data_IF_909564283119
#
_entry.id   IF_909564283119
#
_cell.length_a   1.000
_cell.length_b   1.000
_cell.length_c   1.000
_cell.angle_alpha   90.00
_cell.angle_beta   90.00
_cell.angle_gamma   90.00
#
_symmetry.space_group_name_H-M   'P 1'
#
loop_
_entity.id
_entity.type
_entity.pdbx_description
1 polymer ?
#
# COMPACT_ATOMS: atom_id res chain seq x y z
N UNK A 1 -2.17 7.13 -14.45
CA UNK A 1 -3.17 5.77 -14.58
C UNK A 1 -2.51 5.07 -13.96
N UNK A 2 -2.72 4.09 -12.95
CA UNK A 2 -2.38 2.93 -12.51
C UNK A 2 -2.53 1.66 -13.16
N UNK A 3 -1.63 1.09 -13.12
CA UNK A 3 -1.33 -0.72 -14.06
C UNK A 3 -1.21 -1.51 -13.43
N UNK A 4 -2.17 -2.60 -13.29
CA UNK A 4 -2.08 -3.77 -12.68
C UNK A 4 -2.14 -5.25 -13.43
N UNK A 5 -0.52 -6.04 -13.26
CA UNK A 5 -0.93 -7.08 -13.90
C UNK A 5 -1.66 -7.89 -13.11
N UNK A 6 -2.70 -8.76 -13.77
CA UNK A 6 -3.81 -9.69 -12.84
C UNK A 6 -3.45 -11.31 -13.50
N UNK A 7 -3.33 -11.92 -12.90
CA UNK A 7 -2.68 -13.15 -13.27
C UNK A 7 -3.95 -14.49 -12.58
N UNK A 8 -4.93 -14.94 -13.95
CA UNK A 8 -6.23 -15.38 -13.60
C UNK A 8 -6.15 -15.81 -15.09
N UNK A 9 -6.11 -17.58 -14.91
CA UNK A 9 -6.54 -18.57 -16.00
C UNK A 9 -8.01 -18.71 -16.26
N UNK A 10 -8.88 -18.16 -15.70
CA UNK A 10 -10.07 -17.91 -16.23
C UNK A 10 -10.70 -16.72 -17.05
N UNK A 11 -10.40 -16.76 -18.22
CA UNK A 11 -10.96 -16.13 -19.29
C UNK A 11 -11.93 -14.79 -19.39
N UNK A 12 -13.12 -15.41 -18.90
CA UNK A 12 -13.93 -14.79 -18.58
C UNK A 12 -14.65 -13.95 -17.23
N UNK A 13 -13.41 -14.12 -16.28
CA UNK A 13 -13.06 -13.51 -14.79
C UNK A 13 -12.37 -12.68 -14.58
N UNK A 14 -10.97 -12.78 -15.72
CA UNK A 14 -9.86 -12.13 -16.39
C UNK A 14 -10.62 -11.13 -16.67
N UNK A 15 -11.24 -11.00 -17.92
CA UNK A 15 -12.07 -9.88 -18.77
C UNK A 15 -12.54 -9.55 -18.25
N UNK A 16 -13.87 -9.74 -17.15
CA UNK A 16 -14.73 -9.13 -16.59
C UNK A 16 -14.16 -8.19 -15.51
N UNK A 17 -13.29 -8.54 -15.25
CA UNK A 17 -12.73 -7.55 -13.57
C UNK A 17 -11.22 -6.47 -14.59
N UNK A 18 -10.71 -6.85 -15.55
CA UNK A 18 -10.07 -5.94 -16.46
C UNK A 18 -11.14 -4.76 -16.63
N UNK A 19 -12.41 -5.23 -17.71
CA UNK A 19 -13.19 -4.35 -18.10
C UNK A 19 -13.54 -2.88 -16.87
N UNK A 20 -13.78 -3.89 -15.44
CA UNK A 20 -14.73 -3.03 -14.67
C UNK A 20 -13.21 -1.98 -14.24
N UNK A 21 -12.44 -2.94 -14.03
CA UNK A 21 -11.32 -1.74 -13.74
C UNK A 21 -10.66 -0.53 -14.78
N UNK A 22 -10.73 -1.08 -15.78
CA UNK A 22 -10.66 -0.37 -17.05
C UNK A 22 -11.37 0.94 -16.88
N UNK A 23 -12.96 1.05 -16.59
CA UNK A 23 -14.03 1.87 -16.34
C UNK A 23 -13.53 3.14 -15.28
N UNK A 24 -12.79 2.51 -14.25
CA UNK A 24 -12.05 3.61 -13.46
C UNK A 24 -10.39 4.22 -13.53
N UNK A 25 -10.33 3.88 -14.68
CA UNK A 25 -8.87 4.35 -14.87
C UNK A 25 -7.60 3.55 -14.84
N UNK A 26 -7.64 2.56 -14.62
CA UNK A 26 -6.74 1.43 -14.06
C UNK A 26 -6.74 0.68 -15.22
N UNK A 27 -5.30 0.68 -15.96
CA UNK A 27 -5.00 -0.42 -17.14
C UNK A 27 -4.60 -1.75 -16.49
N UNK A 28 -5.30 -2.97 -17.00
CA UNK A 28 -5.28 -4.16 -16.51
C UNK A 28 -4.18 -5.31 -18.00
N UNK A 29 -3.61 -5.86 -17.43
CA UNK A 29 -3.03 -6.85 -18.02
C UNK A 29 -2.81 -8.29 -17.52
N UNK A 30 -3.92 -8.99 -18.47
CA UNK A 30 -3.92 -10.44 -17.81
C UNK A 30 -2.94 -11.42 -18.50
N UNK A 31 -2.39 -12.65 -17.57
CA UNK A 31 -1.57 -13.33 -17.86
C UNK A 31 -2.70 -14.48 -17.25
N UNK A 32 -2.98 -15.66 -18.16
CA UNK A 32 -3.65 -16.40 -17.56
C UNK A 32 -2.52 -17.99 -17.39
N UNK A 33 -0.82 -17.94 -16.96
CA UNK A 33 -0.58 -18.68 -16.39
C UNK A 33 0.24 -18.17 -15.15
N UNK A 34 0.31 -18.83 -14.37
CA UNK A 34 1.48 -18.43 -13.10
C UNK A 34 2.76 -18.97 -13.70
N UNK A 35 3.30 -19.93 -14.03
CA UNK A 35 4.88 -19.92 -14.65
C UNK A 35 5.09 -18.60 -16.04
N UNK A 36 4.47 -17.61 -16.29
CA UNK A 36 5.15 -16.55 -16.81
C UNK A 36 4.80 -15.17 -15.86
N UNK A 37 4.28 -15.41 -14.95
CA UNK A 37 3.78 -14.33 -14.09
C UNK A 37 4.87 -13.14 -13.70
N UNK A 38 5.94 -13.85 -13.40
CA UNK A 38 6.79 -13.37 -12.62
C UNK A 38 7.86 -12.26 -13.41
N UNK A 39 7.78 -12.96 -14.67
CA UNK A 39 8.93 -12.25 -15.72
C UNK A 39 8.54 -11.00 -16.13
N UNK A 40 6.75 -11.50 -16.34
CA UNK A 40 6.04 -10.06 -17.33
C UNK A 40 5.57 -8.87 -15.65
N UNK A 41 5.90 -9.06 -14.63
CA UNK A 41 5.63 -8.89 -13.74
C UNK A 41 7.04 -7.80 -13.34
N UNK A 42 8.00 -8.43 -13.43
CA UNK A 42 9.82 -7.63 -13.39
C UNK A 42 9.81 -6.48 -14.74
N UNK A 43 9.09 -7.11 -15.97
CA UNK A 43 9.24 -6.20 -17.43
C UNK A 43 8.74 -5.05 -16.75
N UNK A 44 6.99 -5.70 -16.62
CA UNK A 44 6.50 -4.21 -16.60
C UNK A 44 6.43 -3.60 -15.62
N UNK A 45 6.75 -3.79 -14.74
CA UNK A 45 7.12 -3.26 -13.54
C UNK A 45 5.57 -2.81 -12.99
N UNK A 46 3.97 -2.89 -12.80
CA UNK A 46 3.08 -2.93 -12.27
C UNK A 46 2.71 -1.60 -11.04
N UNK A 47 2.13 -1.19 -11.07
CA UNK A 47 1.60 -0.52 -9.48
C UNK A 47 1.19 -1.63 -8.28
N UNK A 48 0.72 -2.17 -9.08
CA UNK A 48 -0.14 -3.51 -8.22
C UNK A 48 -0.33 -4.79 -8.79
N UNK A 49 -0.08 -5.69 -8.12
CA UNK A 49 -0.18 -7.64 -8.82
C UNK A 49 -1.54 -7.85 -8.21
N UNK A 50 -2.04 -7.80 -8.71
CA UNK A 50 -3.89 -9.12 -8.37
C UNK A 50 -3.81 -10.45 -9.20
N UNK A 51 -3.84 -11.61 -8.24
CA UNK A 51 -3.19 -12.69 -8.43
C UNK A 51 -4.31 -14.00 -7.80
N UNK A 52 -4.93 -15.19 -8.82
CA UNK A 52 -5.16 -15.96 -8.01
C UNK A 52 -4.14 -16.62 -7.68
N UNK A 53 -4.70 -17.85 -6.90
CA UNK A 53 -3.96 -19.08 -5.92
C UNK A 53 -3.82 -19.75 -7.24
N UNK A 54 -4.78 -20.41 -7.38
CA UNK A 54 -5.08 -21.60 -8.63
C UNK A 54 -4.73 -21.29 -10.19
N UNK A 55 -3.54 -21.15 -9.79
CA UNK A 55 -3.31 -21.11 -11.67
C UNK A 55 -2.41 -22.22 -12.27
N UNK A 56 -2.53 -22.93 -13.54
CA UNK A 56 -1.55 -23.12 -14.17
C UNK A 56 -0.15 -22.75 -14.20
N UNK A 57 0.63 -24.04 -14.05
CA UNK A 57 2.24 -23.69 -14.16
C UNK A 57 2.72 -23.61 -12.98
N UNK A 58 2.38 -22.84 -11.88
CA UNK A 58 2.92 -22.42 -10.83
C UNK A 58 1.71 -21.70 -10.14
N UNK A 59 1.75 -21.81 -9.04
CA UNK A 59 0.57 -21.50 -7.59
C UNK A 59 0.65 -19.71 -7.29
N UNK A 60 -0.10 -18.84 -6.64
CA UNK A 60 0.06 -17.37 -6.64
C UNK A 60 0.55 -17.65 -5.32
N UNK A 61 0.52 -18.61 -4.64
CA UNK A 61 1.44 -18.14 -3.41
C UNK A 61 2.71 -18.18 -3.21
N UNK A 62 3.14 -19.14 -4.19
CA UNK A 62 4.65 -19.62 -4.38
C UNK A 62 5.00 -18.82 -5.18
N UNK A 63 3.93 -17.69 -6.32
CA UNK A 63 4.49 -16.79 -6.66
C UNK A 63 4.38 -15.80 -5.98
N UNK A 64 4.00 -15.04 -5.41
CA UNK A 64 3.75 -14.59 -3.84
C UNK A 64 5.23 -14.02 -3.41
N UNK A 65 5.44 -15.52 -2.72
CA UNK A 65 6.62 -15.73 -1.75
C UNK A 65 8.18 -15.21 -2.52
N UNK A 66 7.93 -15.85 -4.34
CA UNK A 66 9.40 -15.66 -4.81
C UNK A 66 9.45 -14.15 -5.34
N UNK A 67 8.43 -13.73 -5.84
CA UNK A 67 8.33 -12.55 -6.32
C UNK A 67 8.26 -11.33 -5.17
N UNK A 68 8.56 -11.43 -3.98
CA UNK A 68 8.81 -10.61 -2.58
C UNK A 68 10.37 -10.47 -2.62
N UNK A 69 10.88 -11.23 -2.65
CA UNK A 69 12.83 -11.02 -2.90
C UNK A 69 12.81 -9.77 -4.08
N UNK A 70 11.83 -9.76 -5.10
CA UNK A 70 12.44 -9.23 -6.67
C UNK A 70 11.82 -8.04 -6.50
N UNK A 71 10.41 -8.02 -6.03
CA UNK A 71 9.59 -7.11 -6.56
C UNK A 71 8.80 -6.71 -5.14
N UNK A 72 9.02 -5.48 -4.85
CA UNK A 72 8.32 -4.53 -3.71
C UNK A 72 7.19 -3.84 -3.62
N UNK A 73 6.07 -4.09 -4.79
CA UNK A 73 5.19 -3.16 -5.09
C UNK A 73 3.97 -4.21 -4.09
N UNK A 74 2.44 -3.62 -3.86
CA UNK A 74 1.69 -4.63 -3.49
C UNK A 74 1.12 -5.67 -4.39
N UNK A 75 0.97 -6.95 -3.55
CA UNK A 75 0.45 -7.98 -4.15
C UNK A 75 -0.95 -8.58 -3.38
N UNK A 76 -1.62 -8.48 -3.93
CA UNK A 76 -3.31 -8.98 -3.49
C UNK A 76 -3.64 -10.11 -3.85
N UNK A 77 -4.08 -10.81 -3.42
CA UNK A 77 -4.89 -12.07 -4.03
C UNK A 77 -6.56 -12.19 -4.09
N UNK A 78 -6.44 -12.63 -5.16
CA UNK A 78 -8.13 -12.74 -5.27
C UNK A 78 -8.70 -14.26 -6.31
N UNK A 79 -9.11 -14.39 -5.13
CA UNK A 79 -9.20 -15.78 -5.58
C UNK A 79 -10.39 -16.34 -4.84
N UNK A 80 -11.34 -17.84 -5.22
CA UNK A 80 -12.24 -18.72 -5.07
C UNK A 80 -12.49 -19.48 -3.52
N UNK A 81 -11.00 -19.63 -2.85
CA UNK A 81 -10.72 -20.45 -2.03
C UNK A 81 -11.04 -19.93 -0.94
N UNK A 82 -12.06 -19.86 0.47
CA UNK A 82 -12.55 -19.30 1.36
C UNK A 82 -11.95 -20.49 2.72
N UNK A 83 -11.06 -19.95 3.04
CA UNK A 83 -10.31 -20.40 3.88
C UNK A 83 -9.38 -19.44 5.21
N UNK A 84 -9.74 -19.33 6.01
CA UNK A 84 -8.71 -18.37 7.41
C UNK A 84 -7.72 -18.83 7.07
N UNK A 85 -7.23 -19.98 7.11
CA UNK A 85 -5.53 -20.68 7.06
C UNK A 85 -4.77 -20.14 6.12
N UNK A 86 -5.65 -20.25 4.40
CA UNK A 86 -4.88 -19.94 2.88
C UNK A 86 -4.75 -18.11 3.24
N UNK A 87 -5.66 -17.70 3.97
CA UNK A 87 -5.66 -15.76 4.45
C UNK A 87 -4.54 -15.71 5.11
N UNK A 88 -4.07 -16.57 6.63
CA UNK A 88 -3.26 -15.77 7.30
C UNK A 88 -1.73 -16.19 6.65
N UNK A 89 -1.61 -17.51 6.08
CA UNK A 89 -0.52 -17.82 5.36
C UNK A 89 -0.13 -16.85 3.98
N UNK A 90 -1.31 -16.34 3.24
CA UNK A 90 -0.90 -15.11 2.10
C UNK A 90 -0.44 -13.80 3.05
N UNK A 91 -1.07 -14.38 4.14
CA UNK A 91 -0.22 -12.48 4.66
C UNK A 91 0.91 -12.61 5.30
N UNK A 92 1.17 -13.97 5.57
CA UNK A 92 2.50 -14.37 6.16
C UNK A 92 4.01 -14.30 5.02
N UNK A 93 3.57 -14.60 4.07
CA UNK A 93 4.08 -14.86 2.65
C UNK A 93 4.37 -13.31 1.76
N UNK A 94 3.82 -12.33 2.68
CA UNK A 94 3.89 -11.49 1.78
C UNK A 94 2.69 -10.30 1.33
N UNK A 95 1.88 -11.08 1.35
CA UNK A 95 0.56 -10.45 0.57
C UNK A 95 0.14 -9.43 1.28
N UNK A 96 -0.87 -8.26 0.28
CA UNK A 96 -0.94 -7.15 1.61
C UNK A 96 -2.76 -7.10 1.48
N UNK A 97 -3.19 -8.28 0.76
CA UNK A 97 -4.78 -8.29 1.56
C UNK A 97 -5.29 -9.83 0.36
N UNK A 98 -6.13 -10.39 0.89
CA UNK A 98 -6.89 -11.55 0.29
C UNK A 98 -8.10 -11.13 0.38
N UNK A 99 -8.99 -11.49 -0.87
CA UNK A 99 -9.57 -11.08 -1.87
C UNK A 99 -10.93 -12.21 -2.25
N UNK A 100 -12.01 -12.49 -1.99
CA UNK A 100 -12.64 -13.45 -2.23
C UNK A 100 -13.28 -13.19 -3.53
N UNK A 101 -13.17 -13.70 -4.92
CA UNK A 101 -13.73 -13.64 -5.97
C UNK A 101 -15.32 -12.97 -6.17
N UNK A 102 -16.20 -13.73 -5.19
CA UNK A 102 -17.86 -12.98 -4.63
C UNK A 102 -17.62 -11.52 -4.18
N UNK A 103 -16.37 -11.00 -3.87
CA UNK A 103 -16.14 -10.10 -3.18
C UNK A 103 -17.22 -8.91 -4.45
N UNK A 104 -18.10 -7.93 -3.66
CA UNK A 104 -18.95 -7.00 -4.75
C UNK A 104 -17.56 -6.44 -5.69
N UNK A 105 -17.49 -5.96 -6.62
CA UNK A 105 -16.76 -5.10 -7.31
C UNK A 105 -16.64 -3.60 -7.12
N UNK A 106 -17.19 -2.74 -6.33
CA UNK A 106 -17.08 -1.93 -6.03
C UNK A 106 -16.21 -2.56 -4.52
N UNK A 107 -16.18 -2.96 -3.99
CA UNK A 107 -15.06 -3.28 -2.68
C UNK A 107 -13.81 -3.82 -2.99
N UNK A 108 -13.84 -4.87 -4.22
CA UNK A 108 -12.32 -4.99 -4.62
C UNK A 108 -11.60 -3.94 -4.83
N UNK A 109 -12.73 -2.61 -5.93
CA UNK A 109 -11.61 -1.53 -5.99
C UNK A 109 -11.36 -0.47 -5.39
N UNK A 110 -11.93 -0.80 -3.75
CA UNK A 110 -12.19 0.29 -3.06
C UNK A 110 -10.41 -0.49 -2.47
N UNK A 111 -10.34 -1.34 -1.75
CA UNK A 111 -9.04 -2.40 -1.60
C UNK A 111 -8.18 -1.61 -2.19
N UNK A 112 -8.18 -2.27 -3.93
CA UNK A 112 -6.82 -1.96 -4.80
C UNK A 112 -6.86 -0.74 -4.77
N UNK A 113 -7.67 0.24 -4.77
CA UNK A 113 -7.05 1.65 -4.12
C UNK A 113 -6.53 2.17 -3.19
N UNK A 114 -6.76 1.33 -1.58
CA UNK A 114 -5.96 1.35 -0.67
C UNK A 114 -4.66 0.98 -1.17
N UNK A 115 -4.20 0.07 -1.16
CA UNK A 115 -2.77 -0.24 -1.61
C UNK A 115 -2.08 0.68 -2.75
N UNK A 116 -2.99 0.75 -4.01
CA UNK A 116 -1.83 1.95 -4.77
C UNK A 116 -1.80 2.76 -4.45
N UNK A 117 -2.50 3.63 -2.93
CA UNK A 117 -2.49 5.08 -2.61
C UNK A 117 -1.05 5.15 -1.52
N UNK A 118 -0.90 3.67 -0.84
CA UNK A 118 0.05 3.44 -0.17
C UNK A 118 1.68 3.23 -0.88
N UNK A 119 1.62 2.20 -1.85
CA UNK A 119 2.62 2.07 -2.29
C UNK A 119 3.09 4.12 -3.24
N UNK A 120 2.28 4.82 -3.62
CA UNK A 120 2.42 6.16 -3.94
C UNK A 120 3.12 7.18 -2.98
N UNK A 121 2.47 6.67 -2.01
CA UNK A 121 3.14 7.21 -0.22
C UNK A 121 4.78 6.56 -0.13
N UNK A 122 4.79 5.85 -0.17
CA UNK A 122 5.80 4.80 0.31
C UNK A 122 6.86 5.24 -1.13
N UNK A 123 6.49 5.39 -2.46
CA UNK A 123 7.51 5.56 -3.53
C UNK A 123 7.90 7.03 -3.28
N UNK A 124 7.01 8.17 -3.02
CA UNK A 124 7.01 10.02 -2.73
C UNK A 124 7.62 9.70 -1.30
N UNK A 125 7.86 9.42 -0.23
CA UNK A 125 9.10 8.98 0.39
C UNK A 125 10.19 8.68 0.30
N UNK A 126 10.28 7.92 -0.92
CA UNK A 126 12.04 7.26 -1.19
C UNK A 126 12.51 8.73 -2.48
N UNK A 127 11.81 9.70 -2.76
CA UNK A 127 11.92 10.04 -3.76
C UNK A 127 12.16 11.38 -3.24
N UNK A 128 11.73 11.55 -2.12
CA UNK A 128 11.97 12.66 -1.01
C UNK A 128 13.00 12.74 0.24
N UNK A 129 13.86 11.34 0.20
CA UNK A 129 15.13 11.43 0.52
C UNK A 129 16.27 12.52 0.14
N UNK A 130 16.08 13.48 -0.49
CA UNK A 130 16.52 14.70 -1.13
C UNK A 130 15.75 15.82 -0.62
N UNK A 131 14.18 15.81 -0.29
CA UNK A 131 13.55 16.91 0.68
C UNK A 131 12.72 16.72 0.93
N UNK A 132 12.12 16.87 2.49
CA UNK A 132 10.87 17.41 3.44
C UNK A 132 10.03 16.09 3.77
N UNK A 133 10.38 15.83 5.13
CA UNK A 133 9.69 15.96 6.11
C UNK A 133 8.74 14.72 5.77
N UNK A 134 8.87 13.79 6.44
CA UNK A 134 7.41 12.39 6.50
C UNK A 134 6.23 12.82 7.63
N UNK A 135 5.36 12.72 7.02
CA UNK A 135 3.74 12.83 8.68
C UNK A 135 4.10 11.20 9.31
N UNK A 136 4.47 11.56 10.60
CA UNK A 136 4.65 10.03 11.74
C UNK A 136 5.83 9.35 12.21
N UNK A 137 6.29 10.55 11.40
CA UNK A 137 8.03 10.45 12.46
C UNK A 137 8.05 10.88 13.58
N UNK A 138 8.59 11.16 14.85
CA UNK A 138 8.90 11.68 15.96
C UNK A 138 9.54 13.39 14.98
N UNK A 139 9.27 14.27 15.75
CA UNK A 139 10.20 15.62 14.73
C UNK A 139 11.17 16.20 16.37
N UNK A 140 12.51 15.99 15.19
CA UNK A 140 13.20 16.80 16.31
C UNK A 140 14.13 18.05 15.56
N UNK A 141 14.32 18.87 16.93
CA UNK A 141 14.20 20.27 16.72
C UNK A 141 15.85 20.49 17.75
N UNK A 142 17.11 20.08 17.54
CA UNK A 142 17.71 19.94 18.07
C UNK A 142 17.53 19.00 19.39
N UNK A 143 17.37 19.85 20.41
CA UNK A 143 17.07 19.04 21.82
C UNK A 143 15.47 18.85 21.56
N UNK A 144 14.42 19.14 21.20
CA UNK A 144 13.53 19.29 21.13
C UNK A 144 13.27 18.05 20.16
N UNK A 145 12.16 17.08 20.61
CA UNK A 145 11.31 16.21 20.01
C UNK A 145 9.71 15.91 20.24
N UNK A 146 9.51 15.66 19.55
CA UNK A 146 7.87 15.86 19.49
C UNK A 146 7.05 14.26 18.63
N UNK A 147 7.03 13.32 19.49
CA UNK A 147 6.35 12.17 18.96
C UNK A 147 4.62 12.24 18.96
N UNK A 148 4.23 12.61 17.73
CA UNK A 148 2.90 12.46 17.33
C UNK A 148 2.38 10.81 18.13
N UNK A 149 2.50 9.53 17.94
CA UNK A 149 1.89 8.67 17.82
C UNK A 149 1.67 8.52 19.57
N UNK A 150 2.74 8.78 20.53
CA UNK A 150 2.87 8.76 22.06
C UNK A 150 2.11 10.08 22.25
N UNK A 151 1.71 11.31 21.86
CA UNK A 151 1.56 12.23 22.04
C UNK A 151 2.76 12.70 23.42
N UNK A 152 3.75 12.98 23.03
CA UNK A 152 4.86 12.64 24.15
C UNK A 152 5.73 14.05 23.59
N UNK A 153 6.25 14.94 24.46
CA UNK A 153 7.27 16.09 23.64
C UNK A 153 8.67 15.67 25.09
N UNK A 154 9.59 16.14 24.67
CA UNK A 154 10.92 16.24 25.13
C UNK A 154 11.44 16.94 25.18
N UNK A 155 12.38 17.64 26.09
CA UNK A 155 13.48 18.76 25.66
C UNK A 155 14.22 18.26 26.35
N UNK A 156 15.52 17.99 25.54
CA UNK A 156 16.76 17.70 26.47
C UNK A 156 16.80 16.70 27.07
N UNK A 157 16.03 15.75 26.46
CA UNK A 157 15.43 14.38 26.97
C UNK A 157 15.05 14.13 28.01
N UNK A 158 14.00 15.27 28.83
CA UNK A 158 13.02 15.48 30.06
C UNK A 158 11.57 15.53 29.07
N UNK A 159 10.69 14.39 30.07
CA UNK A 159 9.44 14.63 28.85
C UNK A 159 8.75 16.05 29.69
N UNK A 160 7.85 16.95 28.39
CA UNK A 160 7.19 17.67 29.05
C UNK A 160 6.05 17.69 28.96
N UNK A 161 5.00 17.68 30.00
CA UNK A 161 3.37 17.73 30.19
C UNK A 161 2.80 18.96 29.53
N UNK A 162 2.36 18.63 28.09
CA UNK A 162 1.34 19.59 27.57
C UNK A 162 -0.23 19.05 27.67
N UNK A 163 -0.69 19.92 27.49
CA UNK A 163 -2.33 19.84 27.24
C UNK A 163 -2.67 19.57 26.08
N UNK A 164 -3.79 18.73 25.38
CA UNK A 164 -4.20 18.43 24.37
C UNK A 164 -4.38 19.56 23.37
N UNK A 165 -4.57 20.87 23.55
CA UNK A 165 -4.62 22.00 22.69
C UNK A 165 -3.20 22.60 22.71
N UNK A 166 -2.50 22.40 23.56
CA UNK A 166 -0.55 22.63 23.82
C UNK A 166 0.04 21.77 22.27
N UNK A 167 -0.47 20.57 22.81
CA UNK A 167 0.25 19.93 21.85
C UNK A 167 -0.12 19.69 20.42
N UNK A 168 -1.50 20.14 19.75
CA UNK A 168 -2.06 20.01 18.51
C UNK A 168 -1.42 21.19 18.27
N UNK A 169 -1.26 22.89 18.86
CA UNK A 169 -0.82 23.86 18.15
C UNK A 169 0.61 23.46 18.42
N UNK A 170 1.67 23.22 19.41
CA UNK A 170 3.05 22.70 19.14
C UNK A 170 3.36 21.66 17.63
N UNK A 171 2.52 20.45 17.38
CA UNK A 171 2.71 19.38 16.22
C UNK A 171 1.68 20.50 14.57
N UNK A 172 1.19 21.42 14.88
CA UNK A 172 1.19 21.95 13.69
C UNK A 172 1.71 22.88 13.25
N UNK A 173 2.50 23.46 14.58
CA UNK A 173 3.66 24.51 14.00
C UNK A 173 4.65 23.76 13.66
N UNK A 174 4.79 22.62 14.02
CA UNK A 174 6.24 21.90 13.78
C UNK A 174 6.17 21.07 12.64
N UNK A 175 5.06 20.61 11.83
CA UNK A 175 4.96 19.79 10.98
C UNK A 175 4.88 21.08 9.71
N UNK A 176 4.97 22.33 10.07
CA UNK A 176 4.54 23.36 8.83
C UNK A 176 5.67 24.52 9.07
N UNK A 177 6.76 23.75 9.62
CA UNK A 177 8.14 24.70 10.23
C UNK A 177 8.48 25.39 8.87
N UNK A 178 8.83 26.61 9.25
CA UNK A 178 9.52 27.62 7.79
C UNK A 178 8.19 27.99 6.89
N UNK A 179 6.96 27.86 7.21
CA UNK A 179 5.66 28.36 6.86
C UNK A 179 5.35 29.60 7.61
N UNK A 180 4.75 30.72 6.87
CA UNK A 180 3.78 31.28 7.56
C UNK A 180 2.53 30.87 7.97
N UNK A 181 1.95 31.02 9.22
CA UNK A 181 0.73 30.50 9.36
C UNK A 181 -0.26 31.40 10.03
N UNK A 182 -1.65 31.35 9.29
CA UNK A 182 -2.78 32.18 9.95
C UNK A 182 -2.76 31.78 11.02
N UNK A 183 -3.51 33.03 12.29
CA UNK A 183 -3.96 32.45 13.73
C UNK A 183 -5.49 32.03 13.33
N UNK A 184 -6.12 32.12 12.65
CA UNK A 184 -7.38 31.88 12.77
C UNK A 184 -7.67 29.99 11.76
N UNK A 185 -6.63 29.44 11.68
CA UNK A 185 -6.01 28.34 10.96
C UNK A 185 -5.48 27.37 11.88
N UNK A 186 -4.73 27.84 12.97
CA UNK A 186 -4.13 26.71 13.80
C UNK A 186 -5.16 27.13 14.87
#
# INVERSE_FOLDING_TARGET
>A
MNRIVFVEDDAEVGSLIAAYLAKHDIDVIVEPRGDRAEDLILTTQPDLVLLDIMLPGKDGMTICRDLRHRWQGPIVLLTSLDSDMNHILALEMGACDYILKTTPPAVLLARLRLHLRQSEQTQQAKSLQESALTPHKALRFGALTIDPLNRAVQLNGDFISLSTADFELLWELATHAGKIMDRDAL
#
